data_IF_179351806864
#
_entry.id   IF_179351806864
#
_cell.length_a   1.000
_cell.length_b   1.000
_cell.length_c   1.000
_cell.angle_alpha   90.00
_cell.angle_beta   90.00
_cell.angle_gamma   90.00
#
_symmetry.space_group_name_H-M   'P 1'
#
loop_
_entity.id
_entity.type
_entity.pdbx_description
1 polymer ?
#
# COMPACT_ATOMS: atom_id res chain seq x y z
N UNK A 1 13.01 -13.41 0.72
CA UNK A 1 11.75 -13.81 0.16
C UNK A 1 11.42 -12.23 -0.22
N UNK A 2 10.17 -12.36 -1.23
CA UNK A 2 9.35 -11.31 -1.51
C UNK A 2 7.99 -11.30 -1.41
N UNK A 3 7.06 -10.60 -0.76
CA UNK A 3 5.89 -10.04 -0.55
C UNK A 3 5.16 -8.98 -1.29
N UNK A 4 3.99 -9.49 -2.38
CA UNK A 4 3.59 -8.85 -2.49
C UNK A 4 1.70 -9.57 -2.13
N UNK A 5 1.44 -8.77 -1.10
CA UNK A 5 -0.27 -9.24 -0.42
C UNK A 5 -0.71 -8.03 0.04
N UNK A 6 -1.88 -8.17 0.67
CA UNK A 6 -2.07 -6.84 1.59
C UNK A 6 -0.60 -6.58 2.48
N UNK A 7 -1.16 -5.32 2.76
CA UNK A 7 0.14 -4.68 3.54
C UNK A 7 -0.09 -5.06 5.05
N UNK A 8 -0.89 -5.29 5.78
CA UNK A 8 -1.10 -6.29 6.94
C UNK A 8 -0.33 -7.64 7.15
N UNK A 9 -0.68 -8.14 5.51
CA UNK A 9 0.19 -9.99 5.49
C UNK A 9 1.52 -9.37 4.51
N UNK A 10 2.05 -8.42 4.06
CA UNK A 10 3.12 -8.33 3.81
C UNK A 10 4.11 -7.88 5.21
N UNK A 11 3.58 -7.29 6.68
CA UNK A 11 4.11 -6.98 7.76
C UNK A 11 4.13 -8.77 8.51
N UNK A 12 3.45 -9.19 8.36
CA UNK A 12 3.33 -10.51 8.73
C UNK A 12 4.16 -11.45 8.19
N UNK A 13 4.71 -11.65 7.00
CA UNK A 13 5.61 -12.23 6.63
C UNK A 13 6.76 -11.06 6.42
N UNK A 14 7.25 -10.06 7.01
CA UNK A 14 8.39 -9.34 7.35
C UNK A 14 8.39 -9.87 8.75
N UNK A 15 7.59 -9.99 9.99
CA UNK A 15 7.61 -11.11 11.19
C UNK A 15 8.28 -11.97 11.20
N UNK A 16 7.34 -12.52 10.80
CA UNK A 16 8.06 -14.24 10.48
C UNK A 16 9.51 -14.26 9.72
N UNK A 17 9.71 -14.14 8.68
CA UNK A 17 11.50 -14.22 8.39
C UNK A 17 12.59 -13.31 8.98
N UNK A 18 11.98 -12.34 9.45
CA UNK A 18 13.04 -11.53 10.33
C UNK A 18 13.39 -12.67 12.13
N UNK A 19 12.76 -13.35 12.29
CA UNK A 19 13.28 -14.11 13.44
C UNK A 19 14.57 -15.91 12.64
N UNK A 20 14.04 -15.94 11.34
CA UNK A 20 15.08 -16.42 10.74
C UNK A 20 16.55 -15.92 9.89
N UNK A 21 16.32 -14.28 9.96
CA UNK A 21 17.38 -13.40 9.59
C UNK A 21 17.60 -13.53 8.12
N UNK A 22 15.74 -13.78 7.37
CA UNK A 22 15.97 -13.62 5.79
C UNK A 22 15.34 -12.78 5.64
N UNK A 23 16.46 -11.81 4.67
CA UNK A 23 16.16 -10.59 3.97
C UNK A 23 14.60 -10.74 2.75
N UNK A 24 13.88 -9.89 3.36
CA UNK A 24 12.73 -9.75 2.95
C UNK A 24 12.07 -8.22 2.34
N UNK A 25 11.77 -8.47 0.83
CA UNK A 25 11.29 -7.20 0.10
C UNK A 25 10.28 -7.61 0.06
N UNK A 26 9.34 -6.23 -0.06
CA UNK A 26 7.72 -5.97 -0.16
C UNK A 26 8.06 -4.99 -1.62
N UNK A 27 6.73 -5.17 -2.03
CA UNK A 27 6.11 -4.27 -3.31
C UNK A 27 5.49 -3.62 -2.78
N UNK A 28 5.48 -2.43 -2.31
CA UNK A 28 4.62 -1.63 -1.41
C UNK A 28 4.02 -0.77 -2.24
N UNK A 29 1.80 -1.22 -2.08
CA UNK A 29 0.70 -0.82 -2.84
C UNK A 29 -0.07 0.56 -2.22
N UNK A 30 1.02 1.62 -1.55
CA UNK A 30 0.89 2.90 -1.05
C UNK A 30 -0.28 3.53 -2.08
N UNK A 31 -1.32 4.35 -1.27
CA UNK A 31 -2.29 5.24 -2.57
C UNK A 31 -1.05 6.26 -3.54
N UNK A 32 -1.42 6.21 -4.92
CA UNK A 32 -0.84 6.95 -5.54
C UNK A 32 -2.30 7.67 -6.65
N UNK A 33 -1.52 9.05 -6.85
CA UNK A 33 -2.06 9.90 -7.67
C UNK A 33 -1.82 10.38 -9.53
N UNK A 34 -0.30 10.96 -8.69
CA UNK A 34 0.36 11.55 -10.22
C UNK A 34 1.55 10.27 -10.69
N UNK A 35 2.00 9.44 -10.05
CA UNK A 35 2.96 8.31 -10.05
C UNK A 35 4.61 9.03 -10.58
N UNK A 36 4.81 10.39 -10.78
CA UNK A 36 5.89 11.00 -10.94
C UNK A 36 6.70 11.35 -9.98
N UNK A 37 6.12 11.08 -8.40
CA UNK A 37 7.08 11.74 -7.41
C UNK A 37 6.73 13.26 -6.87
N UNK A 38 5.90 13.96 -7.65
CA UNK A 38 5.49 14.77 -7.65
C UNK A 38 4.13 15.46 -6.68
N UNK A 39 3.37 14.60 -6.21
CA UNK A 39 2.61 14.82 -5.47
C UNK A 39 2.90 14.33 -3.65
N UNK A 40 3.35 13.64 -3.34
CA UNK A 40 4.23 12.48 -2.32
C UNK A 40 2.93 11.76 -1.73
N UNK A 41 1.77 11.39 -2.64
CA UNK A 41 0.40 10.58 -2.03
C UNK A 41 1.40 9.24 -1.38
N UNK A 42 1.95 8.45 -2.10
CA UNK A 42 2.90 7.45 -2.11
C UNK A 42 3.42 7.72 -1.30
N UNK A 43 3.75 8.27 -0.37
CA UNK A 43 4.92 8.46 0.28
C UNK A 43 4.91 7.32 1.37
N UNK A 44 6.19 6.94 1.70
CA UNK A 44 6.12 5.57 2.63
C UNK A 44 7.30 5.62 3.65
N UNK A 45 7.54 5.41 4.77
CA UNK A 45 8.57 5.78 5.78
C UNK A 45 9.52 4.50 5.70
N UNK A 46 10.68 4.38 5.26
CA UNK A 46 11.01 3.51 5.57
C UNK A 46 12.86 3.73 6.17
N UNK A 47 13.14 3.07 7.35
CA UNK A 47 15.00 3.10 7.96
C UNK A 47 14.50 4.54 8.39
N UNK A 48 13.21 5.06 8.59
CA UNK A 48 13.23 6.75 9.23
C UNK A 48 13.15 7.64 8.31
N UNK A 49 13.52 7.86 6.93
CA UNK A 49 13.36 8.71 5.80
C UNK A 49 11.99 8.22 5.19
N UNK A 50 11.92 9.53 5.06
CA UNK A 50 10.47 9.35 3.95
C UNK A 50 10.30 9.64 2.25
N UNK A 51 10.23 8.22 2.12
CA UNK A 51 10.83 8.04 0.39
C UNK A 51 9.33 8.20 -0.31
N UNK A 52 8.81 7.76 -2.07
CA UNK A 52 8.16 8.12 -2.96
C UNK A 52 7.94 6.44 -3.85
N UNK A 53 6.92 5.47 -3.16
CA UNK A 53 6.74 4.52 -3.50
C UNK A 53 7.07 4.03 -5.26
N UNK A 54 6.37 5.58 -5.97
CA UNK A 54 6.34 5.56 -6.96
C UNK A 54 7.79 6.08 -7.67
N UNK A 55 9.16 6.64 -7.23
CA UNK A 55 10.07 7.09 -7.79
C UNK A 55 10.92 6.08 -7.12
N UNK A 56 11.12 6.05 -5.46
CA UNK A 56 12.48 5.19 -4.77
C UNK A 56 12.13 3.90 -4.81
N UNK A 57 10.39 3.78 -4.84
CA UNK A 57 10.04 2.30 -5.22
C UNK A 57 9.80 1.84 -5.88
N UNK A 58 8.85 0.23 -6.51
CA UNK A 58 7.51 0.01 -4.92
C UNK A 58 8.39 -0.92 -4.27
N UNK A 59 9.32 -1.52 -4.50
CA UNK A 59 10.35 -2.34 -4.28
C UNK A 59 11.25 -1.55 -2.77
N UNK A 60 10.90 -2.17 -1.41
CA UNK A 60 11.67 -1.59 -0.16
C UNK A 60 12.28 -2.79 0.42
N UNK A 61 13.22 -2.55 1.64
CA UNK A 61 13.38 -3.52 2.25
C UNK A 61 12.46 -3.29 3.65
N UNK A 62 11.77 -4.47 3.45
CA UNK A 62 10.11 -4.80 4.53
C UNK A 62 10.33 -4.94 5.84
N UNK A 63 12.11 -5.10 6.20
CA UNK A 63 12.27 -4.76 7.59
C UNK A 63 12.76 -3.61 8.09
N UNK A 64 12.54 -2.66 7.30
CA UNK A 64 12.71 -1.13 7.38
C UNK A 64 11.62 -0.45 7.45
N UNK A 65 10.18 -0.42 6.47
CA UNK A 65 8.99 0.05 6.00
C UNK A 65 8.20 0.40 7.63
N UNK A 66 7.95 1.37 7.81
CA UNK A 66 6.55 1.54 8.83
C UNK A 66 5.27 1.03 8.41
N UNK A 67 5.39 -0.12 8.86
CA UNK A 67 3.25 -0.78 8.68
C UNK A 67 2.26 -0.41 9.23
N UNK A 68 2.78 0.78 10.71
CA UNK A 68 1.44 1.24 11.34
C UNK A 68 1.54 2.58 10.30
N UNK A 69 2.14 2.90 9.96
CA UNK A 69 1.91 4.23 9.31
C UNK A 69 1.32 4.32 7.54
N UNK A 70 1.81 2.79 7.19
CA UNK A 70 1.38 2.42 5.97
C UNK A 70 -0.26 1.48 5.98
N UNK A 71 -0.60 1.22 6.80
CA UNK A 71 -2.19 0.36 7.39
C UNK A 71 -2.89 1.41 7.59
N UNK A 72 -2.67 2.03 8.39
CA UNK A 72 -3.62 3.51 8.82
C UNK A 72 -3.90 4.16 7.36
N UNK A 73 -3.17 4.70 6.47
CA UNK A 73 -2.70 5.18 5.55
C UNK A 73 -3.85 4.15 4.20
N UNK A 74 -3.76 3.18 3.97
CA UNK A 74 -4.42 2.21 3.28
C UNK A 74 -5.96 2.08 3.53
N UNK A 75 -6.56 2.46 4.45
CA UNK A 75 -8.24 3.02 5.04
C UNK A 75 -8.49 4.09 4.93
N UNK A 76 -7.84 5.20 4.21
CA UNK A 76 -8.12 6.34 4.36
C UNK A 76 -9.24 6.68 3.19
N UNK A 77 -9.55 6.46 2.41
CA UNK A 77 -10.42 6.61 1.42
C UNK A 77 -11.66 5.25 1.49
N UNK A 78 -12.05 4.86 2.39
CA UNK A 78 -12.71 3.39 2.33
C UNK A 78 -13.93 4.20 2.69
N UNK A 79 -15.02 5.34 3.05
CA UNK A 79 -16.25 5.76 3.10
C UNK A 79 -16.31 6.39 1.59
N UNK A 80 -15.36 7.09 0.91
CA UNK A 80 -15.45 7.25 -0.49
C UNK A 80 -15.52 5.96 -1.82
N UNK A 81 -14.80 5.48 -1.06
CA UNK A 81 -14.51 3.38 -2.02
C UNK A 81 -16.07 2.80 -1.98
N UNK A 82 -16.77 3.15 -0.51
CA UNK A 82 -17.94 2.31 -0.25
C UNK A 82 -19.00 2.90 -1.00
N UNK A 83 -19.25 4.31 -1.07
CA UNK A 83 -20.18 5.22 -1.81
C UNK A 83 -20.31 4.97 -3.28
N UNK A 84 -18.41 5.49 -4.11
CA UNK A 84 -18.38 4.84 -5.18
C UNK A 84 -18.75 3.79 -5.60
N UNK A 85 -18.37 2.30 -4.79
CA UNK A 85 -19.03 1.47 -5.50
C UNK A 85 -20.47 1.46 -5.44
N UNK A 86 -21.16 1.64 -4.25
CA UNK A 86 -22.84 1.69 -4.48
C UNK A 86 -23.50 2.41 -5.85
N UNK A 87 -22.69 3.97 -6.01
CA UNK A 87 -23.37 4.28 -7.66
C UNK A 87 -23.04 3.96 -8.35
N UNK A 88 -22.03 3.19 -8.26
CA UNK A 88 -21.18 2.35 -9.94
C UNK A 88 -21.86 1.15 -10.25
N UNK A 89 -23.03 0.16 -8.96
CA UNK A 89 -23.61 -1.13 -8.65
C UNK A 89 -24.96 0.09 -9.41
N UNK A 90 -25.49 1.10 -8.92
CA UNK A 90 -27.06 1.19 -9.48
C UNK A 90 -26.62 1.80 -11.09
N UNK A 91 -26.08 2.46 -11.37
CA UNK A 91 -25.47 3.09 -12.58
C UNK A 91 -25.33 1.42 -13.73
N UNK A 92 -24.86 0.64 -13.20
CA UNK A 92 -24.87 -1.18 -14.03
C UNK A 92 -26.05 -1.37 -13.99
N UNK A 93 -26.79 -1.44 -13.05
CA UNK A 93 -28.55 -1.90 -12.87
C UNK A 93 -29.16 -1.25 -14.50
N UNK A 94 -29.22 0.21 -13.94
CA UNK A 94 -29.92 1.42 -15.29
C UNK A 94 -29.40 1.20 -16.58
N UNK A 95 -27.98 0.33 -17.17
CA UNK A 95 -27.84 0.66 -18.13
C UNK A 95 -28.05 -1.40 -18.85
N UNK A 96 -28.51 -2.08 -18.06
CA UNK A 96 -28.93 -3.32 -18.55
C UNK A 96 -30.35 -3.51 -18.44
N UNK A 97 -31.11 -2.42 -18.60
CA UNK A 97 -32.43 -2.13 -18.74
C UNK A 97 -32.81 -1.53 -19.71
#
# INVERSE_FOLDING_TARGET
VMAVVPVVTMYAVCEVTRKFGVTTIVSMNSIMVDGTGMCGCCRVKVGGETKYACVDGPEFDGHLVDFDEQILRSTYYKEQEKDDYCRLQEKIKREKL
#
